data_IF_734013504082
#
_entry.id   IF_734013504082
#
_cell.length_a   1.000
_cell.length_b   1.000
_cell.length_c   1.000
_cell.angle_alpha   90.00
_cell.angle_beta   90.00
_cell.angle_gamma   90.00
#
_symmetry.space_group_name_H-M   'P 1'
#
loop_
_entity.id
_entity.type
_entity.pdbx_description
1 polymer ?
#
# COMPACT_ATOMS: atom_id res chain seq x y z
N UNK A 1 -8.55 17.62 -6.53
CA UNK A 1 -8.36 16.85 -7.03
C UNK A 1 -9.82 16.09 -7.00
N UNK A 2 -10.35 15.49 -7.98
CA UNK A 2 -11.87 15.02 -8.61
C UNK A 2 -12.05 13.59 -8.89
N UNK A 3 -12.36 12.79 -7.77
CA UNK A 3 -12.35 11.10 -8.06
C UNK A 3 -13.77 10.72 -8.34
N UNK A 4 -13.58 10.60 -9.53
CA UNK A 4 -15.17 10.39 -9.88
C UNK A 4 -15.98 9.41 -9.17
N UNK A 5 -17.54 9.35 -8.98
CA UNK A 5 -17.78 8.46 -8.13
C UNK A 5 -17.79 7.13 -8.88
N UNK A 6 -18.04 7.26 -10.25
CA UNK A 6 -17.69 5.61 -10.92
C UNK A 6 -16.61 5.20 -10.78
N UNK A 7 -15.27 5.21 -10.18
CA UNK A 7 -14.41 5.09 -9.94
C UNK A 7 -13.97 4.67 -8.83
N UNK A 8 -14.95 5.13 -7.81
CA UNK A 8 -15.17 4.66 -6.18
C UNK A 8 -15.87 3.20 -5.86
N UNK A 9 -17.18 3.06 -6.95
CA UNK A 9 -17.83 2.21 -7.22
C UNK A 9 -16.96 1.32 -7.40
N UNK A 10 -16.44 1.61 -8.53
CA UNK A 10 -15.56 0.26 -9.41
C UNK A 10 -14.68 -0.22 -8.02
N UNK A 11 -14.16 0.70 -7.77
CA UNK A 11 -12.97 0.18 -6.51
C UNK A 11 -13.27 -0.91 -5.48
N UNK A 12 -14.77 -0.59 -4.45
CA UNK A 12 -15.17 -1.15 -3.81
C UNK A 12 -16.38 -2.31 -4.25
N UNK A 13 -16.56 -2.78 -5.56
CA UNK A 13 -17.18 -3.68 -6.16
C UNK A 13 -15.82 -4.34 -6.50
N UNK A 14 -15.00 -4.36 -7.13
CA UNK A 14 -14.12 -5.00 -7.75
C UNK A 14 -12.92 -4.87 -7.34
N UNK A 15 -12.42 -5.34 -6.04
CA UNK A 15 -11.21 -5.62 -5.95
C UNK A 15 -10.56 -6.97 -6.38
N UNK A 16 -11.31 -7.79 -6.59
CA UNK A 16 -10.78 -8.99 -7.53
C UNK A 16 -10.70 -8.61 -9.03
N UNK A 17 -11.48 -7.25 -9.69
CA UNK A 17 -11.49 -7.51 -11.37
C UNK A 17 -9.92 -6.36 -11.01
N UNK A 18 -9.55 -5.55 -10.23
CA UNK A 18 -8.45 -4.84 -10.10
C UNK A 18 -7.20 -5.85 -9.72
N UNK A 19 -7.23 -6.42 -9.09
CA UNK A 19 -6.39 -7.93 -9.13
C UNK A 19 -6.05 -8.07 -10.50
N UNK A 20 -7.19 -8.93 -10.92
CA UNK A 20 -7.18 -9.49 -12.14
C UNK A 20 -6.38 -8.78 -13.42
N UNK A 21 -6.98 -7.59 -13.80
CA UNK A 21 -6.18 -6.52 -13.96
C UNK A 21 -4.99 -5.99 -14.21
N UNK A 22 -4.39 -6.23 -13.00
CA UNK A 22 -2.99 -6.29 -12.58
C UNK A 22 -2.10 -7.07 -13.52
N UNK A 23 -2.93 -8.21 -12.50
CA UNK A 23 -1.91 -9.50 -13.64
C UNK A 23 -2.09 -9.63 -15.27
N UNK A 24 -2.69 -9.13 -15.59
CA UNK A 24 -2.79 -9.29 -17.13
C UNK A 24 -2.07 -8.49 -17.74
N UNK A 25 -1.57 -7.06 -17.05
CA UNK A 25 -0.89 -5.92 -17.60
C UNK A 25 0.62 -5.89 -17.43
N UNK A 26 0.56 -6.87 -16.60
CA UNK A 26 2.19 -7.62 -16.17
C UNK A 26 2.83 -7.67 -17.28
N UNK A 27 4.42 -6.87 -17.17
CA UNK A 27 4.99 -7.39 -18.40
C UNK A 27 6.71 -7.32 -17.90
N UNK A 28 6.41 -7.31 -16.26
CA UNK A 28 7.87 -7.72 -15.85
C UNK A 28 8.78 -6.61 -15.68
N UNK A 29 8.50 -5.59 -15.82
CA UNK A 29 8.86 -4.61 -15.76
C UNK A 29 8.19 -3.09 -15.65
N UNK A 30 7.05 -3.14 -15.04
CA UNK A 30 6.18 -2.15 -14.90
C UNK A 30 6.37 -1.47 -13.31
N UNK A 31 6.09 -0.24 -13.51
CA UNK A 31 5.93 0.17 -11.79
C UNK A 31 4.76 0.75 -11.67
N UNK A 32 3.71 -0.06 -10.82
CA UNK A 32 2.66 -0.10 -10.29
C UNK A 32 2.66 1.12 -9.10
N UNK A 33 1.66 2.43 -9.24
CA UNK A 33 1.58 3.12 -8.31
C UNK A 33 0.05 3.02 -7.60
N UNK A 34 -0.32 2.38 -6.47
CA UNK A 34 -1.51 2.09 -6.12
C UNK A 34 -2.05 2.95 -5.28
N UNK A 35 -2.98 3.97 -5.01
CA UNK A 35 -3.63 4.78 -3.89
C UNK A 35 -4.58 4.25 -3.48
N UNK A 36 -3.99 4.09 -2.05
CA UNK A 36 -5.53 3.33 -0.97
C UNK A 36 -6.07 2.00 -1.71
N UNK A 37 -4.81 1.26 -2.44
CA UNK A 37 -6.29 -0.05 -2.61
C UNK A 37 -7.29 -0.61 -2.45
N UNK A 38 -7.05 -0.88 -0.80
CA UNK A 38 -7.80 -1.63 0.24
C UNK A 38 -9.34 -0.85 0.65
N UNK A 39 -9.30 0.25 0.33
CA UNK A 39 -10.93 0.86 0.29
C UNK A 39 -11.65 0.28 -0.09
N UNK A 40 -12.28 0.53 0.71
CA UNK A 40 -13.58 -0.88 1.07
C UNK A 40 -13.78 -1.89 0.73
N UNK A 41 -12.78 -2.31 0.42
CA UNK A 41 -12.59 -3.67 0.29
C UNK A 41 -12.53 -5.02 2.13
N UNK A 42 -13.38 -6.11 1.29
CA UNK A 42 -13.33 -6.86 2.77
C UNK A 42 -11.97 -7.56 2.98
N UNK A 43 -11.93 -8.13 4.03
CA UNK A 43 -10.54 -8.72 4.38
C UNK A 43 -9.94 -9.72 3.59
N UNK A 44 -11.01 -10.35 3.17
CA UNK A 44 -10.51 -11.50 2.08
C UNK A 44 -10.41 -11.07 0.91
N UNK A 45 -10.66 -9.87 0.24
CA UNK A 45 -10.35 -9.06 -0.80
C UNK A 45 -9.03 -8.58 -0.90
N UNK A 46 -8.60 -8.39 0.82
CA UNK A 46 -7.76 -7.40 0.97
C UNK A 46 -6.85 -8.73 0.99
N UNK A 47 -6.84 -9.35 0.90
CA UNK A 47 -5.84 -11.10 1.15
C UNK A 47 -5.57 -11.04 -0.51
N UNK A 48 -6.10 -11.47 -1.03
CA UNK A 48 -6.36 -12.03 -2.48
C UNK A 48 -5.39 -11.15 -3.30
N UNK A 49 -5.50 -9.63 -2.80
CA UNK A 49 -5.00 -8.42 -3.32
C UNK A 49 -3.46 -8.43 -3.19
N UNK A 50 -2.98 -8.60 -1.75
CA UNK A 50 -2.00 -8.58 -1.88
C UNK A 50 -0.83 -10.03 -2.17
N UNK A 51 -1.40 -11.17 -2.18
CA UNK A 51 -0.75 -11.82 -3.08
C UNK A 51 -0.43 -11.64 -4.32
N UNK A 52 -1.54 -10.67 -5.32
CA UNK A 52 -1.33 -9.86 -6.52
C UNK A 52 -0.30 -9.62 -6.40
N UNK A 53 0.06 -8.64 -5.30
CA UNK A 53 1.33 -7.83 -5.50
C UNK A 53 2.43 -8.35 -5.39
N UNK A 54 2.26 -9.18 -4.64
CA UNK A 54 3.54 -10.55 -3.52
C UNK A 54 4.16 -10.78 -5.65
N UNK A 55 3.09 -11.48 -6.16
CA UNK A 55 3.31 -11.64 -7.34
C UNK A 55 3.88 -10.95 -8.58
N UNK A 56 3.39 -10.00 -8.36
CA UNK A 56 4.27 -8.53 -9.68
C UNK A 56 5.25 -8.61 -9.08
N UNK A 57 5.81 -8.25 -7.75
CA UNK A 57 7.73 -8.15 -7.52
C UNK A 57 7.85 -9.23 -7.66
N UNK A 58 7.62 -10.53 -7.37
CA UNK A 58 8.46 -11.74 -7.81
C UNK A 58 8.60 -11.81 -9.47
N UNK A 59 7.55 -11.20 -10.26
CA UNK A 59 7.76 -10.93 -11.54
C UNK A 59 8.95 -10.16 -12.09
N UNK A 60 9.11 -9.47 -11.48
CA UNK A 60 10.72 -7.91 -11.82
C UNK A 60 9.70 -7.22 -11.66
N UNK A 61 8.68 -6.64 -11.53
CA UNK A 61 7.88 -5.22 -11.44
C UNK A 61 7.67 -4.85 -9.85
N UNK A 62 8.02 -3.39 -10.01
CA UNK A 62 7.86 -2.30 -8.91
C UNK A 62 6.70 -2.29 -8.50
N UNK A 63 6.28 -2.19 -7.41
CA UNK A 63 4.92 -1.57 -6.54
C UNK A 63 4.93 -0.55 -5.47
N UNK A 64 4.51 0.76 -5.60
CA UNK A 64 4.24 1.32 -4.61
C UNK A 64 2.81 1.74 -4.63
N UNK A 65 2.94 1.43 -2.69
CA UNK A 65 1.25 1.53 -2.38
C UNK A 65 1.46 2.81 -1.47
N UNK A 66 0.21 3.22 -1.84
CA UNK A 66 -0.20 4.67 -0.74
C UNK A 66 -0.95 3.69 0.18
N UNK A 67 -1.10 3.84 1.65
CA UNK A 67 -1.70 2.92 2.38
C UNK A 67 -1.40 3.65 4.06
N UNK A 68 -2.46 3.60 4.30
CA UNK A 68 -3.24 3.80 5.95
C UNK A 68 -3.22 2.11 6.92
N UNK A 69 -4.08 0.84 6.18
CA UNK A 69 -4.08 -0.54 6.42
C UNK A 69 -2.66 -0.49 7.04
N UNK A 70 -2.51 -1.12 8.40
CA UNK A 70 -1.27 -1.50 9.01
C UNK A 70 -1.35 -3.33 8.44
N UNK A 71 -2.01 -3.63 8.14
CA UNK A 71 -2.58 -4.75 7.89
C UNK A 71 -1.36 -5.29 6.24
N UNK A 72 -1.96 -4.13 5.72
CA UNK A 72 -0.96 -3.96 3.84
C UNK A 72 0.26 -3.31 4.57
N UNK A 73 0.55 -2.27 5.37
CA UNK A 73 1.51 -1.60 5.52
C UNK A 73 2.89 -3.00 5.70
N UNK A 74 2.41 -3.93 6.97
CA UNK A 74 3.34 -4.77 7.29
C UNK A 74 3.86 -5.93 6.42
N UNK A 75 3.00 -5.61 5.40
CA UNK A 75 3.45 -6.90 4.48
C UNK A 75 4.66 -6.24 3.15
N UNK A 76 5.05 -5.21 3.36
CA UNK A 76 6.20 -4.13 2.64
C UNK A 76 7.28 -4.85 2.62
N UNK A 77 8.13 -5.14 1.66
CA UNK A 77 8.92 -5.14 1.97
C UNK A 77 9.88 -3.72 2.56
N UNK A 78 9.70 -2.37 2.03
CA UNK A 78 10.03 -1.19 2.50
C UNK A 78 9.15 -0.28 3.02
N UNK A 79 9.35 0.51 3.55
CA UNK A 79 7.98 1.36 4.01
C UNK A 79 8.96 3.04 3.94
N UNK A 80 8.28 3.39 3.83
CA UNK A 80 8.09 5.35 3.68
C UNK A 80 7.80 5.83 4.25
N UNK A 81 8.16 6.53 5.45
CA UNK A 81 7.00 6.83 6.42
C UNK A 81 7.02 8.24 6.36
N UNK A 82 5.84 9.47 6.06
CA UNK A 82 5.91 10.66 5.85
C UNK A 82 5.30 11.53 7.12
N UNK A 83 5.94 12.50 7.57
CA UNK A 83 6.23 13.57 8.35
C UNK A 83 4.26 13.59 8.33
N UNK A 84 4.37 14.36 10.08
CA UNK A 84 3.26 14.77 10.33
C UNK A 84 2.55 15.94 9.51
N UNK A 85 0.79 15.59 8.81
CA UNK A 85 0.72 16.63 8.66
C UNK A 85 0.89 16.95 7.23
N UNK A 86 -0.02 17.13 6.57
CA UNK A 86 0.19 17.54 4.59
C UNK A 86 0.44 18.63 4.37
N UNK A 87 0.40 19.50 3.15
CA UNK A 87 0.64 20.38 2.99
C UNK A 87 2.46 21.11 3.23
N UNK A 88 2.79 22.33 3.06
CA UNK A 88 4.01 22.51 3.62
C UNK A 88 4.83 22.32 4.84
N UNK A 89 3.53 22.16 5.64
CA UNK A 89 4.19 21.40 6.97
C UNK A 89 4.80 20.34 7.38
N UNK A 90 4.41 19.41 6.29
CA UNK A 90 4.20 17.78 5.92
C UNK A 90 5.19 17.32 5.34
N UNK A 91 5.34 16.45 5.18
CA UNK A 91 6.01 15.87 3.55
C UNK A 91 7.89 15.62 3.74
N UNK A 92 7.87 15.46 5.52
CA UNK A 92 9.33 14.99 5.35
C UNK A 92 9.15 13.40 5.44
N UNK A 93 10.29 13.01 5.21
CA UNK A 93 10.73 11.63 5.69
C UNK A 93 10.97 11.05 7.24
N UNK A 94 9.87 10.47 8.11
CA UNK A 94 9.91 10.35 9.47
C UNK A 94 11.06 9.15 9.85
N UNK A 95 10.60 8.09 8.79
CA UNK A 95 11.49 6.62 9.30
C UNK A 95 11.01 6.07 7.66
N UNK A 96 12.09 5.07 7.05
CA UNK A 96 12.03 4.01 6.38
C UNK A 96 13.08 3.12 6.34
N UNK A 97 12.39 2.35 5.52
CA UNK A 97 13.06 0.78 5.90
C UNK A 97 12.42 -0.46 6.14
N UNK A 98 12.68 -1.46 6.42
CA UNK A 98 11.82 -2.78 6.53
C UNK A 98 10.73 -2.30 7.68
N UNK A 99 9.35 -3.19 7.81
CA UNK A 99 8.79 -3.14 8.68
C UNK A 99 9.04 -3.04 10.04
N UNK A 100 10.10 -4.14 10.08
CA UNK A 100 10.84 -3.69 11.70
C UNK A 100 11.89 -2.87 12.41
N UNK A 101 12.44 -2.35 11.15
CA UNK A 101 13.01 -1.13 11.13
C UNK A 101 12.19 0.16 11.36
N UNK A 102 11.02 0.53 10.91
CA UNK A 102 10.18 1.28 11.05
C UNK A 102 9.99 1.04 12.55
N UNK A 103 9.19 -0.14 13.01
CA UNK A 103 8.93 -0.48 13.89
C UNK A 103 9.63 -0.06 15.28
N UNK A 104 10.66 -0.14 15.16
CA UNK A 104 12.09 0.32 16.12
C UNK A 104 12.45 1.92 16.00
N UNK A 105 11.24 2.69 15.34
CA UNK A 105 11.94 4.20 15.00
C UNK A 105 10.73 4.88 16.07
N UNK A 106 11.51 5.44 17.48
CA UNK A 106 10.16 6.17 18.26
C UNK A 106 9.74 6.95 17.64
N UNK A 107 10.22 8.27 16.56
CA UNK A 107 9.60 9.03 16.15
C UNK A 107 8.30 8.66 14.93
N UNK A 108 8.18 7.62 14.65
CA UNK A 108 7.25 7.18 13.52
C UNK A 108 6.00 6.41 14.64
N UNK A 109 4.97 7.34 14.42
CA UNK A 109 3.71 6.53 14.56
C UNK A 109 3.13 5.65 14.01
N UNK A 110 3.30 5.20 12.50
CA UNK A 110 3.44 4.19 12.25
C UNK A 110 4.18 3.18 12.64
N UNK A 111 5.30 3.15 13.10
CA UNK A 111 6.17 2.60 13.39
C UNK A 111 5.74 2.15 14.85
N UNK A 112 5.06 2.96 15.76
CA UNK A 112 4.61 2.11 17.02
C UNK A 112 3.63 1.33 16.66
N UNK A 113 2.69 1.59 15.87
CA UNK A 113 1.41 0.57 15.60
C UNK A 113 1.98 -0.52 15.40
N UNK A 114 3.14 -0.66 13.87
CA UNK A 114 3.71 -1.53 13.81
C UNK A 114 4.58 -2.63 14.74
N UNK A 115 5.29 -2.09 15.84
CA UNK A 115 5.63 -2.62 17.02
C UNK A 115 4.60 -3.49 17.41
N UNK A 116 3.18 -2.95 17.53
CA UNK A 116 2.31 -4.05 18.21
C UNK A 116 2.15 -5.26 17.62
N UNK A 117 2.04 -5.34 16.07
CA UNK A 117 1.21 -6.61 15.16
C UNK A 117 2.49 -7.16 14.24
N UNK A 118 3.52 -6.87 15.09
CA UNK A 118 5.07 -7.75 14.13
C UNK A 118 5.45 -8.99 14.90
#
# INVERSE_FOLDING_TARGET
HRVDRRQRQMCKETGVKLASELQRRSTGRTLYVLDEPTTGLHFEDINKLLKVLGRLVEQGNSVIVIEHNLDVIKTADWIIDMGPGGGDGGGTVVAQGSPEEVAACPDSFTGQFLAEIL
#
